data_IF_361256620513
#
_entry.id   IF_361256620513
#
_cell.length_a   1.000
_cell.length_b   1.000
_cell.length_c   1.000
_cell.angle_alpha   90.00
_cell.angle_beta   90.00
_cell.angle_gamma   90.00
#
_symmetry.space_group_name_H-M   'P 1'
#
loop_
_entity.id
_entity.type
_entity.pdbx_description
1 polymer ?
#
# COMPACT_ATOMS: atom_id res chain seq x y z
N UNK A 1 3.06 -1.97 7.36
CA UNK A 1 2.04 -2.36 6.68
C UNK A 1 0.54 -1.25 7.44
N UNK A 2 0.51 -1.55 5.73
CA UNK A 2 -1.04 -0.63 5.31
C UNK A 2 -2.32 -1.36 4.87
N UNK A 3 -3.39 -0.91 5.09
CA UNK A 3 -4.39 -1.49 4.35
C UNK A 3 -5.54 0.12 4.32
N UNK A 4 -6.62 -1.01 3.97
CA UNK A 4 -7.99 0.81 3.86
C UNK A 4 -9.27 0.35 3.44
N UNK A 5 -9.80 0.27 2.79
CA UNK A 5 -11.27 -0.09 2.16
C UNK A 5 -11.77 1.23 1.31
N UNK A 6 -12.36 0.71 0.13
CA UNK A 6 -13.00 0.92 -0.98
C UNK A 6 -14.43 2.12 -0.49
N UNK A 7 -15.04 0.94 0.06
CA UNK A 7 -16.31 0.86 0.53
C UNK A 7 -16.65 1.63 2.31
N UNK A 8 -17.10 2.14 2.40
CA UNK A 8 -17.50 2.81 3.95
C UNK A 8 -18.03 1.32 4.95
N UNK A 9 -17.19 1.75 6.45
CA UNK A 9 -18.14 0.75 7.30
C UNK A 9 -19.61 0.29 7.16
N UNK A 10 -20.39 1.35 6.94
CA UNK A 10 -21.51 1.46 6.73
C UNK A 10 -22.71 0.48 4.92
N UNK A 11 -21.46 0.55 4.18
CA UNK A 11 -22.12 0.09 3.33
C UNK A 11 -22.39 -1.79 3.56
N UNK A 12 -23.80 -2.27 2.59
CA UNK A 12 -23.85 -3.46 3.20
C UNK A 12 -23.19 -4.79 2.73
N UNK A 13 -22.22 -4.20 1.91
CA UNK A 13 -20.77 -4.98 1.27
C UNK A 13 -19.56 -4.17 1.45
N UNK A 14 -18.89 -3.88 3.11
CA UNK A 14 -17.98 -3.42 2.89
C UNK A 14 -16.43 -4.35 2.84
N UNK A 15 -15.67 -3.49 2.55
CA UNK A 15 -14.55 -4.43 2.11
C UNK A 15 -13.00 -4.62 3.47
N UNK A 16 -13.83 -3.24 4.43
CA UNK A 16 -12.81 -3.05 5.28
C UNK A 16 -12.33 -3.96 6.63
N UNK A 17 -13.54 -4.96 6.74
CA UNK A 17 -13.01 -5.99 7.73
C UNK A 17 -12.14 -7.18 7.56
N UNK A 18 -12.43 -7.19 5.60
CA UNK A 18 -11.50 -8.48 5.51
C UNK A 18 -10.13 -8.30 4.93
N UNK A 19 -9.87 -6.81 4.43
CA UNK A 19 -8.59 -6.35 4.25
C UNK A 19 -7.93 -6.06 5.47
N UNK A 20 -8.11 -5.92 6.56
CA UNK A 20 -7.89 -5.72 8.10
C UNK A 20 -7.37 -7.26 8.82
N UNK A 21 -8.05 -7.93 8.12
CA UNK A 21 -8.22 -9.42 8.58
C UNK A 21 -6.54 -9.75 7.75
N UNK A 22 -6.67 -10.10 6.31
CA UNK A 22 -6.05 -10.34 5.82
C UNK A 22 -4.05 -9.09 6.06
N UNK A 23 -4.50 -8.15 6.15
CA UNK A 23 -3.49 -7.55 6.74
C UNK A 23 -2.61 -7.85 7.63
N UNK A 24 -3.02 -7.97 8.95
CA UNK A 24 -2.80 -8.90 10.46
C UNK A 24 -2.49 -9.91 9.83
N UNK A 25 -3.11 -11.33 9.03
CA UNK A 25 -2.63 -12.33 8.70
C UNK A 25 -1.03 -12.17 7.76
N UNK A 26 -0.78 -11.19 7.11
CA UNK A 26 0.44 -10.75 6.46
C UNK A 26 1.32 -10.02 7.32
N UNK A 27 1.20 -9.36 8.36
CA UNK A 27 1.70 -8.41 9.27
C UNK A 27 2.67 -9.93 10.21
N UNK A 28 2.18 -10.73 10.34
CA UNK A 28 2.12 -12.12 11.80
C UNK A 28 3.24 -12.83 10.48
N UNK A 29 2.79 -12.70 9.15
CA UNK A 29 3.84 -13.97 8.30
C UNK A 29 4.99 -14.02 8.60
N UNK A 30 6.46 -14.51 8.46
CA UNK A 30 7.60 -14.37 8.42
C UNK A 30 7.98 -14.37 7.09
N UNK A 31 7.91 -14.57 6.20
CA UNK A 31 8.12 -14.16 4.85
C UNK A 31 8.35 -12.31 4.80
N UNK A 32 7.20 -11.94 5.83
CA UNK A 32 6.74 -10.17 5.30
C UNK A 32 8.02 -9.68 5.95
N UNK A 33 9.48 -10.25 6.89
CA UNK A 33 9.88 -9.76 6.94
C UNK A 33 10.75 -9.02 6.01
N UNK A 34 12.07 -8.37 6.11
CA UNK A 34 12.89 -8.16 4.72
C UNK A 34 11.91 -6.91 3.88
N UNK A 35 10.76 -7.08 3.82
CA UNK A 35 10.26 -6.59 2.00
C UNK A 35 9.79 -5.34 1.84
N UNK A 36 10.00 -4.26 3.14
CA UNK A 36 10.03 -3.04 3.00
C UNK A 36 8.45 -2.67 3.62
N UNK A 37 7.76 -1.55 3.35
CA UNK A 37 6.59 -1.06 3.36
C UNK A 37 5.59 -1.87 2.19
N UNK A 38 4.59 -2.53 3.13
CA UNK A 38 3.51 -3.22 2.24
C UNK A 38 2.10 -2.61 2.06
N UNK A 39 1.28 -2.67 1.40
CA UNK A 39 -0.34 -2.52 1.45
C UNK A 39 -1.06 -4.00 0.90
N UNK A 40 -1.71 -4.05 1.99
CA UNK A 40 -2.47 -5.42 1.65
C UNK A 40 -4.20 -4.79 1.30
N UNK A 41 -4.40 -5.12 0.37
CA UNK A 41 -5.65 -4.56 -0.42
C UNK A 41 -6.57 -5.68 -1.00
N UNK A 42 -7.87 -5.91 -0.91
CA UNK A 42 -8.46 -7.27 -1.86
C UNK A 42 -7.77 -8.05 -2.03
N UNK A 43 -7.34 -8.91 -0.70
CA UNK A 43 -6.36 -9.66 -0.86
C UNK A 43 -5.56 -10.08 -1.54
N UNK A 44 -4.27 -8.80 -2.06
CA UNK A 44 -3.68 -8.64 -2.57
C UNK A 44 -1.68 -8.21 -1.90
N UNK A 45 -1.08 -8.51 -1.84
CA UNK A 45 -0.06 -8.15 -1.30
C UNK A 45 1.05 -7.19 -2.09
N UNK A 46 1.11 -5.21 -1.53
CA UNK A 46 1.82 -4.60 -2.75
C UNK A 46 2.91 -4.26 -1.89
N UNK A 47 3.84 -4.10 -3.03
CA UNK A 47 4.94 -3.37 -2.83
C UNK A 47 4.50 -1.71 -2.43
N UNK A 48 4.92 -1.08 -1.13
CA UNK A 48 4.59 0.40 -1.36
C UNK A 48 4.99 1.60 -1.82
N UNK A 49 6.27 1.04 -2.91
CA UNK A 49 7.09 1.63 -3.58
C UNK A 49 6.91 1.22 -5.56
N UNK A 50 5.87 0.45 -5.34
CA UNK A 50 5.16 0.39 -6.62
C UNK A 50 3.49 0.09 -7.07
N UNK A 51 2.68 0.25 -5.76
CA UNK A 51 1.50 0.30 -5.99
C UNK A 51 0.45 1.96 -6.13
N UNK A 52 0.06 1.61 -7.08
CA UNK A 52 -1.11 2.81 -7.23
C UNK A 52 -2.06 2.48 -7.28
N UNK A 53 -2.60 3.64 -6.67
CA UNK A 53 -4.58 3.57 -7.12
C UNK A 53 -4.96 3.57 -8.48
N UNK A 54 -5.34 2.76 -9.30
CA UNK A 54 -5.67 2.92 -10.66
C UNK A 54 -7.37 3.27 -10.76
N UNK A 55 -8.12 2.72 -9.89
CA UNK A 55 -9.72 3.09 -9.84
C UNK A 55 -10.11 4.22 -8.94
N UNK A 56 -10.99 4.49 -9.09
CA UNK A 56 -12.20 5.03 -7.96
C UNK A 56 -12.91 4.62 -7.58
N UNK A 57 -13.18 4.13 -7.62
CA UNK A 57 -14.74 3.37 -7.34
C UNK A 57 -14.82 1.57 -6.68
N UNK A 58 -13.76 1.07 -7.43
CA UNK A 58 -13.74 -0.27 -7.42
C UNK A 58 -13.32 -0.68 -6.23
N UNK A 59 -13.41 -2.57 -6.03
CA UNK A 59 -12.73 -3.22 -4.70
C UNK A 59 -10.86 -3.10 -5.28
N UNK A 60 -11.18 -3.36 -6.65
CA UNK A 60 -9.94 -3.90 -7.25
C UNK A 60 -9.52 -2.31 -7.59
N UNK A 61 -9.12 -1.71 -6.65
CA UNK A 61 -8.62 -0.16 -6.87
C UNK A 61 -7.25 -0.32 -7.03
N UNK A 62 -6.26 -0.86 -6.89
CA UNK A 62 -4.74 -0.97 -6.09
C UNK A 62 -4.12 -1.83 -7.25
N UNK A 63 -3.03 -1.22 -7.85
CA UNK A 63 -1.97 -2.16 -8.79
C UNK A 63 -0.72 -1.77 -8.29
N UNK A 64 -0.08 -2.91 -8.53
CA UNK A 64 1.24 -3.02 -8.56
C UNK A 64 2.15 -2.90 -9.77
N UNK A 65 2.48 -1.30 -10.54
CA UNK A 65 3.22 -1.61 -11.32
C UNK A 65 4.69 -2.41 -11.94
N UNK A 66 4.79 -3.08 -12.57
CA UNK A 66 6.17 -3.74 -13.10
C UNK A 66 6.95 -3.90 -11.56
N UNK A 67 7.36 -5.01 -11.29
CA UNK A 67 6.75 -6.23 -11.27
C UNK A 67 5.42 -6.63 -10.51
N UNK A 68 4.32 -7.13 -10.78
CA UNK A 68 3.33 -7.31 -10.06
C UNK A 68 3.14 -7.60 -9.08
N UNK A 69 2.19 -7.77 -8.05
CA UNK A 69 2.12 -7.66 -6.90
C UNK A 69 3.04 -8.91 -6.05
N UNK A 70 3.24 -8.49 -4.64
CA UNK A 70 4.47 -9.58 -4.09
C UNK A 70 3.50 -10.46 -3.47
N UNK A 71 2.55 -10.80 -3.58
CA UNK A 71 1.28 -12.24 -2.85
C UNK A 71 0.27 -11.93 -2.72
N UNK A 72 -0.11 -12.56 -2.70
CA UNK A 72 -2.10 -13.31 -2.37
C UNK A 72 -2.70 -13.65 -1.06
N UNK A 73 -3.41 -13.02 -0.42
CA UNK A 73 -4.27 -13.22 0.55
C UNK A 73 -5.29 -14.65 0.25
N UNK A 74 -5.34 -15.82 0.36
CA UNK A 74 -6.36 -16.76 -0.27
C UNK A 74 -6.58 -17.59 0.88
N UNK A 75 -8.16 -17.89 1.27
CA UNK A 75 -8.64 -18.94 2.20
C UNK A 75 -7.59 -18.40 3.50
N UNK A 76 -8.00 -16.90 3.78
CA UNK A 76 -6.89 -16.98 4.79
C UNK A 76 -5.32 -17.50 5.23
N UNK A 77 -4.64 -17.94 3.55
CA UNK A 77 -3.36 -18.13 3.82
C UNK A 77 -2.40 -17.29 2.95
N UNK A 78 -1.27 -16.91 3.49
CA UNK A 78 -0.60 -15.80 2.64
C UNK A 78 0.52 -16.58 1.65
N UNK A 79 0.29 -16.36 0.32
CA UNK A 79 1.20 -16.58 -0.74
C UNK A 79 1.89 -15.77 -1.23
N UNK A 80 3.34 -15.77 -0.73
CA UNK A 80 4.25 -14.71 -1.29
C UNK A 80 4.61 -14.84 -2.93
N UNK A 81 4.76 -14.15 -3.79
CA UNK A 81 5.45 -14.99 -5.03
C UNK A 81 7.57 -14.54 -4.72
N UNK A 82 8.04 -15.42 -5.91
CA UNK A 82 9.72 -15.37 -5.53
C UNK A 82 9.83 -13.64 -6.05
N UNK A 83 8.98 -12.90 -6.99
CA UNK A 83 9.43 -11.67 -7.10
C UNK A 83 9.34 -10.91 -5.99
N UNK A 84 10.67 -10.43 -5.68
CA UNK A 84 11.36 -9.22 -4.90
C UNK A 84 11.78 -8.54 -5.12
N UNK A 85 12.18 -7.34 -4.52
CA UNK A 85 12.97 -6.14 -5.30
C UNK A 85 13.44 -5.89 -3.66
N UNK A 86 14.81 -5.12 -3.84
CA UNK A 86 15.90 -5.11 -2.13
C UNK A 86 15.37 -3.58 -2.25
N UNK A 87 15.20 -3.16 -0.84
CA UNK A 87 15.03 -1.67 -0.38
C UNK A 87 16.23 -1.31 -0.79
N UNK A 88 15.93 -0.05 -1.42
CA UNK A 88 16.98 1.02 -1.88
C UNK A 88 16.90 1.89 -0.37
N UNK A 89 18.43 2.23 -0.01
CA UNK A 89 18.65 3.11 0.58
C UNK A 89 19.09 4.02 0.03
N UNK A 90 17.65 5.55 -0.11
CA UNK A 90 18.30 6.85 -0.49
C UNK A 90 18.84 7.77 0.42
N UNK A 91 20.25 8.45 0.18
CA UNK A 91 21.09 9.34 1.18
C UNK A 91 19.75 10.29 1.88
N UNK A 92 19.96 10.55 2.81
CA UNK A 92 19.21 11.78 3.07
C UNK A 92 20.10 13.32 2.00
N UNK A 93 19.08 14.21 1.43
CA UNK A 93 19.82 15.58 0.99
C UNK A 93 20.56 16.05 2.16
N UNK A 94 21.58 16.38 1.49
CA UNK A 94 22.85 17.22 2.34
C UNK A 94 21.99 18.46 2.61
N UNK A 95 21.06 19.43 1.86
CA UNK A 95 20.17 19.97 2.09
C UNK A 95 18.73 19.98 1.61
N UNK A 96 17.86 19.88 3.11
CA UNK A 96 16.61 20.13 2.47
C UNK A 96 16.02 21.04 1.47
N UNK A 97 15.32 21.18 0.83
CA UNK A 97 14.85 21.85 0.04
C UNK A 97 14.23 22.93 0.87
N UNK A 98 14.87 24.26 0.76
CA UNK A 98 14.46 25.72 1.03
C UNK A 98 12.69 25.66 0.87
N UNK A 99 11.74 25.84 1.99
CA UNK A 99 10.64 26.24 1.46
C UNK A 99 10.08 27.63 1.05
N UNK A 100 10.17 27.61 0.05
CA UNK A 100 9.56 29.28 -0.69
C UNK A 100 8.48 29.06 -0.14
N UNK A 101 8.22 29.83 0.77
CA UNK A 101 7.21 30.72 1.44
C UNK A 101 6.94 31.68 0.37
N UNK A 102 5.64 31.55 -0.80
CA UNK A 102 5.17 32.62 -1.04
C UNK A 102 4.45 33.03 -1.01
N UNK A 103 4.80 33.94 0.39
CA UNK A 103 3.48 35.17 0.58
C UNK A 103 2.60 35.65 -0.65
N UNK A 104 1.12 34.86 -0.57
CA UNK A 104 0.22 35.30 -1.34
C UNK A 104 -0.30 36.54 -0.62
N UNK A 105 0.10 37.76 -0.40
CA UNK A 105 -0.31 38.89 -0.40
C UNK A 105 -1.67 38.92 -1.20
N UNK A 106 -3.07 38.54 -0.29
CA UNK A 106 -4.49 38.96 -0.61
C UNK A 106 -4.14 40.70 -1.16
N UNK A 107 -4.93 41.20 -2.54
CA UNK A 107 -5.12 42.09 -2.96
C UNK A 107 -6.63 42.27 -2.73
N UNK A 108 -6.83 43.15 -1.63
CA UNK A 108 -8.13 43.62 -1.04
C UNK A 108 -9.00 44.28 -2.47
#
# INVERSE_FOLDING_TARGET
MFTGAMRAATDPNPDGPTNIRDAALVAVHPKSRGRGALIVMNGEIHSARRVMKVDTSEVDAFESIQPPDLGKVRGGRVHFSDAWSPRIHVPLPAHLPRRHHSHVRGRR
#
